data_IF_881687843312
#
_entry.id   IF_881687843312
#
_cell.length_a   1.000
_cell.length_b   1.000
_cell.length_c   1.000
_cell.angle_alpha   90.00
_cell.angle_beta   90.00
_cell.angle_gamma   90.00
#
_symmetry.space_group_name_H-M   'P 1'
#
loop_
_entity.id
_entity.type
_entity.pdbx_description
1 polymer ?
#
# COMPACT_ATOMS: atom_id res chain seq x y z
N UNK A 1 -22.95 7.58 5.56
CA UNK A 1 -21.30 6.42 5.37
C UNK A 1 -20.48 7.51 5.52
N UNK A 2 -19.56 7.74 6.37
CA UNK A 2 -18.44 8.08 5.95
C UNK A 2 -17.39 7.86 4.38
N UNK A 3 -17.62 8.84 3.67
CA UNK A 3 -16.94 8.75 2.35
C UNK A 3 -15.41 8.05 2.95
N UNK A 4 -14.59 7.21 2.53
CA UNK A 4 -13.09 6.82 2.41
C UNK A 4 -12.05 7.79 1.87
N UNK A 5 -11.92 8.63 2.55
CA UNK A 5 -10.75 8.86 2.37
C UNK A 5 -9.40 8.17 1.31
N UNK A 6 -9.09 8.72 0.22
CA UNK A 6 -8.46 7.99 -0.64
C UNK A 6 -6.38 8.43 -1.07
N UNK A 7 -6.09 7.94 -1.23
CA UNK A 7 -4.53 8.96 -1.51
C UNK A 7 -4.41 8.98 -3.04
N UNK A 8 -3.80 10.18 -3.25
CA UNK A 8 -3.00 10.61 -4.63
C UNK A 8 -1.55 10.24 -4.78
N UNK A 9 -1.31 10.59 -6.36
CA UNK A 9 -0.16 10.27 -6.92
C UNK A 9 0.65 11.34 -5.92
N UNK A 10 0.73 12.63 -5.77
CA UNK A 10 1.27 13.25 -4.84
C UNK A 10 1.45 12.70 -3.22
N UNK A 11 0.70 12.43 -2.51
CA UNK A 11 0.57 11.31 -1.37
C UNK A 11 1.72 10.20 -1.47
N UNK A 12 1.92 9.42 -2.57
CA UNK A 12 3.05 8.45 -2.73
C UNK A 12 4.44 9.12 -3.03
N UNK A 13 4.26 9.84 -3.48
CA UNK A 13 5.82 10.90 -3.63
C UNK A 13 5.90 11.10 -2.88
N UNK A 14 5.62 11.99 -2.04
CA UNK A 14 5.38 12.68 -0.03
C UNK A 14 5.97 11.21 0.22
N UNK A 15 5.69 10.79 0.77
CA UNK A 15 5.71 9.33 1.30
C UNK A 15 6.91 8.73 0.75
N UNK A 16 7.40 8.65 -0.50
CA UNK A 16 8.80 8.23 -0.95
C UNK A 16 9.73 9.20 -0.45
N UNK A 17 9.80 10.46 -0.80
CA UNK A 17 10.37 11.53 -0.13
C UNK A 17 11.10 10.84 0.87
N UNK A 18 9.62 10.81 2.17
CA UNK A 18 9.99 11.19 3.62
C UNK A 18 10.46 9.99 3.91
N UNK A 19 10.41 8.72 3.05
CA UNK A 19 10.94 7.50 3.59
C UNK A 19 12.82 7.51 2.91
N UNK A 20 13.00 8.16 1.80
CA UNK A 20 14.30 8.12 1.71
C UNK A 20 15.14 9.81 2.36
N UNK A 21 13.94 9.71 2.72
CA UNK A 21 14.68 11.28 4.14
C UNK A 21 15.34 10.68 5.37
N UNK A 22 14.02 9.75 5.98
CA UNK A 22 14.78 8.93 7.37
C UNK A 22 15.23 7.97 7.26
N UNK A 23 15.57 7.27 6.07
CA UNK A 23 16.00 6.00 6.40
C UNK A 23 17.12 5.68 4.65
N UNK A 24 17.68 6.63 4.52
CA UNK A 24 18.02 6.78 2.94
C UNK A 24 17.98 6.14 1.81
N UNK A 25 18.68 6.20 0.80
CA UNK A 25 18.10 5.38 -0.28
C UNK A 25 18.03 6.22 -1.65
N UNK A 26 18.17 6.00 -2.52
CA UNK A 26 17.34 6.55 -3.62
C UNK A 26 16.19 7.55 -4.13
N UNK A 27 16.06 8.97 -4.44
CA UNK A 27 15.25 9.40 -5.06
C UNK A 27 15.09 9.54 -6.45
N UNK A 28 15.66 8.59 -6.98
CA UNK A 28 16.19 8.69 -8.45
C UNK A 28 14.27 7.69 -9.09
N UNK A 29 13.66 8.35 -9.63
CA UNK A 29 12.66 8.27 -10.14
C UNK A 29 12.70 7.25 -11.47
N UNK A 30 12.06 6.21 -12.04
CA UNK A 30 12.02 5.88 -13.21
C UNK A 30 11.02 6.66 -14.31
N UNK A 31 11.05 6.68 -15.78
CA UNK A 31 10.40 8.01 -16.77
C UNK A 31 8.80 7.06 -16.64
N UNK A 32 8.59 5.70 -16.55
CA UNK A 32 6.92 5.19 -15.72
C UNK A 32 6.71 5.58 -14.38
N UNK A 33 7.44 5.56 -13.42
CA UNK A 33 7.12 5.61 -11.91
C UNK A 33 5.87 6.11 -11.66
N UNK A 34 5.10 7.40 -12.25
CA UNK A 34 3.76 8.12 -11.94
C UNK A 34 2.90 7.28 -12.91
N UNK A 35 2.88 6.82 -14.18
CA UNK A 35 1.94 6.02 -14.54
C UNK A 35 1.83 4.28 -13.52
N UNK A 36 2.46 3.88 -13.41
CA UNK A 36 3.06 2.55 -12.51
C UNK A 36 2.01 3.12 -10.99
N UNK A 37 2.35 4.06 -10.52
CA UNK A 37 1.67 4.71 -9.31
C UNK A 37 0.54 5.04 -9.71
N UNK A 38 -0.19 5.87 -10.81
CA UNK A 38 -1.67 6.06 -11.04
C UNK A 38 -2.27 4.46 -11.50
N UNK A 39 -1.43 3.67 -12.03
CA UNK A 39 -2.27 2.65 -12.45
C UNK A 39 -2.92 1.81 -10.59
N UNK A 40 -1.77 1.73 -10.07
CA UNK A 40 -2.61 1.42 -8.43
C UNK A 40 -3.20 1.83 -7.84
N UNK A 41 -3.33 3.41 -7.56
CA UNK A 41 -4.09 4.16 -7.20
C UNK A 41 -5.90 4.33 -7.69
N UNK A 42 -5.60 3.49 -9.23
CA UNK A 42 -6.86 3.69 -10.46
C UNK A 42 -7.69 2.48 -9.23
N UNK A 43 -7.25 1.23 -8.95
CA UNK A 43 -7.87 0.01 -8.05
C UNK A 43 -8.37 0.66 -6.21
N UNK A 44 -8.23 2.09 -6.70
CA UNK A 44 -8.73 2.21 -4.87
C UNK A 44 -10.17 2.34 -5.16
N UNK A 45 -10.84 2.96 -6.57
CA UNK A 45 -12.30 3.21 -6.94
C UNK A 45 -12.84 1.57 -7.15
N UNK A 46 -14.52 1.73 -7.69
CA UNK A 46 -14.73 0.74 -8.30
C UNK A 46 -14.68 0.79 -9.61
N UNK A 47 -14.83 -0.50 -10.02
CA UNK A 47 -14.49 -0.19 -12.07
C UNK A 47 -15.84 -1.34 -12.14
N UNK A 48 -16.36 -0.74 -13.67
CA UNK A 48 -17.65 -0.94 -14.17
C UNK A 48 -18.76 -1.99 -12.65
N UNK A 49 -19.05 -0.80 -11.85
CA UNK A 49 -20.04 -1.56 -10.47
C UNK A 49 -19.91 -2.07 -9.71
N UNK A 50 -18.12 -2.60 -9.66
CA UNK A 50 -17.75 -3.88 -9.36
C UNK A 50 -16.40 -3.08 -8.53
N UNK A 51 -16.77 -2.92 -6.71
CA UNK A 51 -15.12 -2.70 -6.28
C UNK A 51 -14.88 -3.95 -5.50
N UNK A 52 -13.37 -3.78 -6.36
CA UNK A 52 -12.52 -5.36 -6.03
C UNK A 52 -11.89 -4.97 -4.17
N UNK A 53 -12.08 -3.84 -3.96
CA UNK A 53 -11.54 -4.23 -2.31
C UNK A 53 -12.13 -3.17 -1.85
N UNK A 54 -13.53 -3.32 -1.66
CA UNK A 54 -14.52 -2.55 -1.04
C UNK A 54 -14.48 -2.17 0.56
N UNK A 55 -13.64 -2.50 1.18
CA UNK A 55 -13.17 -1.59 2.89
C UNK A 55 -12.11 -1.36 3.04
N UNK A 56 -11.40 -0.16 3.61
CA UNK A 56 -10.55 0.38 3.60
C UNK A 56 -9.52 -0.42 4.43
N UNK A 57 -9.75 -1.43 4.80
CA UNK A 57 -8.41 -2.68 4.96
C UNK A 57 -8.04 -3.34 3.44
N UNK A 58 -8.96 -3.20 2.84
CA UNK A 58 -8.69 -4.01 1.53
C UNK A 58 -8.01 -2.87 0.88
N UNK A 59 -7.91 -1.97 0.23
CA UNK A 59 -7.64 -0.54 -0.29
C UNK A 59 -6.29 -0.76 0.54
N UNK A 60 -6.08 -0.43 1.32
CA UNK A 60 -5.28 -0.50 2.07
C UNK A 60 -4.29 -1.72 2.09
N UNK A 61 -4.31 -3.21 2.33
CA UNK A 61 -3.77 -4.38 1.70
C UNK A 61 -2.98 -4.67 0.11
N UNK A 62 -4.16 -3.79 -0.87
CA UNK A 62 -4.06 -3.43 -2.30
C UNK A 62 -2.50 -2.88 -2.67
N UNK A 63 -2.30 -1.32 -2.06
CA UNK A 63 -1.44 -0.75 -2.17
C UNK A 63 -0.34 -0.97 -0.88
N UNK A 64 -0.40 -2.07 -0.37
CA UNK A 64 0.67 -2.45 0.55
C UNK A 64 1.33 -3.03 -0.80
N UNK A 65 0.63 -4.05 -0.99
CA UNK A 65 1.49 -5.20 -2.00
C UNK A 65 1.55 -4.32 -3.30
N UNK A 66 0.97 -3.81 -3.78
CA UNK A 66 0.86 -3.32 -5.27
C UNK A 66 2.38 -2.37 -5.30
N UNK A 67 2.22 -1.59 -4.47
CA UNK A 67 3.52 -0.47 -4.38
C UNK A 67 4.51 -0.88 -4.38
N UNK A 68 4.55 -2.18 -3.62
CA UNK A 68 5.78 -3.08 -3.02
C UNK A 68 6.39 -4.13 -4.31
N UNK A 69 5.19 -4.43 -4.65
CA UNK A 69 6.01 -5.19 -6.22
C UNK A 69 5.93 -4.44 -7.71
N UNK A 70 5.46 -3.41 -8.00
CA UNK A 70 5.56 -3.28 -9.25
C UNK A 70 6.49 -1.72 -9.37
N UNK A 71 7.33 -1.67 -8.62
CA UNK A 71 9.25 -1.17 -8.65
C UNK A 71 8.43 0.07 -9.30
N UNK A 72 8.21 0.99 -8.82
CA UNK A 72 7.72 2.10 -8.84
C UNK A 72 8.48 3.20 -9.06
N UNK A 73 9.54 2.77 -7.91
CA UNK A 73 10.95 3.53 -7.47
C UNK A 73 12.33 3.10 -7.34
N UNK A 74 13.25 3.51 -7.75
CA UNK A 74 14.84 2.62 -7.64
C UNK A 74 14.84 2.41 -6.41
N UNK A 75 14.48 2.40 -5.70
CA UNK A 75 14.35 2.32 -3.92
C UNK A 75 13.25 2.95 -3.13
N UNK A 76 13.00 2.26 -2.06
CA UNK A 76 12.08 2.49 -0.82
C UNK A 76 10.43 1.74 -1.43
N UNK A 77 10.24 0.73 -2.61
CA UNK A 77 9.25 0.17 -2.94
C UNK A 77 8.77 -0.42 -1.81
N UNK A 78 9.17 -1.24 -0.86
CA UNK A 78 8.53 -2.00 0.65
C UNK A 78 8.16 -0.99 1.58
N UNK A 79 9.33 -0.01 1.72
CA UNK A 79 8.68 1.52 2.69
C UNK A 79 7.24 2.05 1.94
N UNK A 80 7.38 2.45 0.80
CA UNK A 80 6.30 3.15 0.33
C UNK A 80 4.49 2.32 0.43
N UNK A 81 5.07 1.06 0.28
CA UNK A 81 3.72 0.64 0.17
C UNK A 81 2.86 0.08 1.58
N UNK A 82 3.89 -0.03 2.94
CA UNK A 82 3.94 -0.25 4.07
C UNK A 82 3.07 1.39 4.55
N UNK A 83 4.02 2.29 4.02
CA UNK A 83 3.36 3.75 4.76
C UNK A 83 2.48 4.35 4.07
N UNK A 84 1.92 3.79 2.85
CA UNK A 84 0.53 4.05 2.10
C UNK A 84 -0.64 3.36 2.65
N UNK A 85 -0.65 1.86 2.97
CA UNK A 85 -1.23 1.50 3.67
C UNK A 85 -1.49 2.25 5.44
N UNK A 86 -0.22 2.48 5.93
CA UNK A 86 -0.66 2.73 6.93
C UNK A 86 -1.41 4.19 7.04
N UNK A 87 -1.04 5.05 6.27
CA UNK A 87 -1.65 6.49 6.30
C UNK A 87 -3.05 6.63 6.02
N UNK A 88 -3.03 5.49 4.73
CA UNK A 88 -4.71 5.41 4.23
C UNK A 88 -5.43 5.01 5.73
N UNK A 89 -4.98 4.07 6.50
CA UNK A 89 -5.80 3.69 7.67
C UNK A 89 -6.08 5.05 8.76
N UNK A 90 -4.94 5.44 8.97
CA UNK A 90 -4.54 6.64 9.82
C UNK A 90 -5.23 8.07 9.52
N UNK A 91 -5.73 8.20 7.93
CA UNK A 91 -6.11 9.42 8.29
C UNK A 91 -7.69 9.47 8.11
N UNK A 92 -8.40 7.95 7.78
CA UNK A 92 -9.65 7.39 8.25
C UNK A 92 -9.95 6.88 9.55
N UNK A 93 -9.16 7.44 10.45
CA UNK A 93 -9.51 7.38 12.22
C UNK A 93 -8.99 6.02 12.61
N UNK A 94 -8.13 5.29 12.09
CA UNK A 94 -7.17 3.95 12.49
C UNK A 94 -5.84 4.31 13.27
N UNK A 95 -5.71 3.63 14.37
CA UNK A 95 -3.97 4.15 14.89
C UNK A 95 -3.79 2.84 15.05
N UNK A 96 -2.19 2.23 14.66
CA UNK A 96 -1.02 1.56 14.84
C UNK A 96 -0.77 1.16 16.19
N UNK A 97 -0.12 -0.17 16.17
CA UNK A 97 0.57 -0.58 17.04
C UNK A 97 1.49 -1.63 16.58
N UNK A 98 1.38 -1.56 15.46
CA UNK A 98 2.21 -2.50 14.60
C UNK A 98 4.21 -2.39 14.51
N UNK A 99 4.26 -3.46 15.16
CA UNK A 99 5.63 -3.77 15.22
C UNK A 99 6.61 -3.28 14.24
N UNK A 100 7.90 -3.24 14.14
CA UNK A 100 8.36 -2.56 12.96
C UNK A 100 9.05 -4.05 12.54
N UNK A 101 9.29 -4.80 13.15
CA UNK A 101 10.26 -6.21 13.19
C UNK A 101 8.75 -6.81 12.31
N UNK A 102 7.74 -6.89 12.49
CA UNK A 102 6.26 -7.50 12.45
C UNK A 102 6.04 -6.88 10.45
N UNK A 103 5.76 -5.71 10.83
CA UNK A 103 6.10 -4.83 9.65
C UNK A 103 6.83 -5.47 8.36
N UNK A 104 8.20 -5.33 8.94
CA UNK A 104 9.42 -5.90 7.96
C UNK A 104 9.19 -7.18 7.30
N UNK A 105 9.06 -7.97 8.55
CA UNK A 105 8.86 -9.07 7.98
C UNK A 105 7.39 -9.30 6.69
N UNK A 106 6.70 -8.85 7.56
CA UNK A 106 5.43 -8.75 6.11
C UNK A 106 5.68 -7.98 5.15
N UNK A 107 6.61 -6.97 4.65
CA UNK A 107 6.84 -6.62 3.64
C UNK A 107 8.27 -7.38 2.83
N UNK A 108 9.07 -8.33 3.44
CA UNK A 108 9.47 -8.93 2.70
C UNK A 108 8.97 -10.30 2.21
N UNK A 109 8.18 -10.67 2.71
CA UNK A 109 6.66 -11.84 2.63
C UNK A 109 6.23 -10.89 1.40
N UNK A 110 5.71 -9.95 1.10
CA UNK A 110 4.90 -9.59 0.03
C UNK A 110 5.93 -9.49 -1.67
N UNK A 111 7.29 -8.74 -0.85
CA UNK A 111 8.55 -8.73 -1.75
C UNK A 111 8.62 -9.96 -2.86
N UNK A 112 8.73 -11.35 -2.02
CA UNK A 112 9.31 -12.33 -2.66
C UNK A 112 8.14 -13.31 -2.76
N UNK A 113 6.98 -12.69 -2.80
CA UNK A 113 5.73 -13.69 -2.98
C UNK A 113 5.68 -13.55 -4.90
N UNK A 114 5.28 -14.15 -5.68
CA UNK A 114 4.88 -14.50 -7.03
C UNK A 114 3.51 -15.21 -6.93
N UNK A 115 2.49 -14.17 -6.59
CA UNK A 115 1.25 -14.93 -6.87
C UNK A 115 0.15 -14.22 -7.68
N UNK A 116 -0.64 -14.56 -8.59
CA UNK A 116 -1.62 -13.91 -9.48
C UNK A 116 -2.85 -14.62 -9.17
N UNK A 117 -4.03 -14.42 -9.82
CA UNK A 117 -5.26 -14.42 -10.12
C UNK A 117 -6.08 -14.80 -8.63
N UNK A 118 -6.50 -15.64 -8.51
CA UNK A 118 -7.26 -16.57 -7.35
C UNK A 118 -6.04 -16.47 -5.97
N UNK A 119 -4.99 -17.02 -6.05
CA UNK A 119 -3.80 -16.50 -5.04
C UNK A 119 -3.52 -15.89 -4.68
N UNK A 120 -3.46 -14.24 -5.52
CA UNK A 120 -3.11 -13.39 -5.05
C UNK A 120 -4.59 -12.47 -4.49
N UNK A 121 -5.66 -12.80 -4.82
CA UNK A 121 -6.91 -12.46 -4.10
C UNK A 121 -7.27 -12.87 -2.93
N UNK A 122 -6.91 -13.74 -2.69
CA UNK A 122 -7.04 -14.46 -1.15
C UNK A 122 -5.86 -13.91 -0.40
N UNK A 123 -4.74 -13.95 -0.86
CA UNK A 123 -3.28 -13.09 0.12
C UNK A 123 -3.86 -11.82 0.29
N UNK A 124 -4.71 -11.21 -0.83
CA UNK A 124 -4.97 -9.20 -0.52
C UNK A 124 -6.08 -9.28 0.64
N UNK A 125 -6.83 -10.31 0.76
CA UNK A 125 -7.76 -11.13 1.99
C UNK A 125 -6.83 -10.91 3.02
N UNK A 126 -6.55 -11.75 3.32
CA UNK A 126 -5.88 -12.59 4.57
C UNK A 126 -4.87 -11.28 5.26
N UNK A 127 -3.73 -10.14 4.04
CA UNK A 127 -2.79 -9.21 4.47
C UNK A 127 -4.07 -8.19 4.91
N UNK A 128 -5.31 -7.88 4.62
CA UNK A 128 -6.66 -6.76 5.13
C UNK A 128 -6.79 -7.30 6.24
N UNK A 129 -6.62 -8.49 6.30
CA UNK A 129 -7.59 -8.90 7.92
C UNK A 129 -6.22 -9.11 8.96
N UNK A 130 -4.98 -9.08 8.97
CA UNK A 130 -3.84 -8.69 9.26
C UNK A 130 -3.79 -7.24 9.51
N UNK A 131 -3.93 -6.64 8.60
CA UNK A 131 -4.38 -5.17 9.10
C UNK A 131 -5.02 -4.69 10.25
N UNK A 132 -6.41 -5.03 9.61
CA UNK A 132 -7.46 -4.92 10.64
C UNK A 132 -7.29 -5.59 12.12
N UNK A 133 -6.59 -6.78 12.30
CA UNK A 133 -6.13 -6.69 13.82
C UNK A 133 -5.09 -6.01 14.37
N UNK A 134 -4.43 -4.48 13.78
CA UNK A 134 -3.19 -4.41 13.86
C UNK A 134 -3.24 -2.39 13.63
N UNK A 135 -4.69 -2.46 13.18
CA UNK A 135 -5.28 -0.87 12.93
C UNK A 135 -6.44 -1.00 13.59
N UNK A 136 -6.91 -1.48 15.01
CA UNK A 136 -7.93 -0.58 15.21
C UNK A 136 -8.32 0.91 15.11
N UNK A 137 -9.71 0.91 15.39
CA UNK A 137 -9.94 2.12 15.45
C UNK A 137 -10.30 2.98 16.70
#
# INVERSE_FOLDING_TARGET
>A
MNDIELLYIEDILAIHEEAINAFGGSFELYRDSVSKIRSILDQQYPHFDHDKYPTIYKKAAMLWYFLTKSHCFVDGNKRVGFYAASILLKINGHSDYVDDDEAYDKAIQISCSQLTGEALDTYIHELSHWLKERFPK
#
